data_IF_120681417727
#
_entry.id   IF_120681417727
#
_cell.length_a   1.000
_cell.length_b   1.000
_cell.length_c   1.000
_cell.angle_alpha   90.00
_cell.angle_beta   90.00
_cell.angle_gamma   90.00
#
_symmetry.space_group_name_H-M   'P 1'
#
loop_
_entity.id
_entity.type
_entity.pdbx_description
1 polymer ?
#
# COMPACT_ATOMS: atom_id res chain seq x y z
N UNK A 1 -5.96 24.75 -8.95
CA UNK A 1 -6.16 25.67 -9.61
C UNK A 1 -8.06 25.89 -10.57
N UNK A 2 -8.68 26.38 -10.07
CA UNK A 2 -9.95 26.28 -10.47
C UNK A 2 -10.30 26.74 -11.86
N UNK A 3 -9.15 27.57 -12.72
CA UNK A 3 -9.45 27.75 -13.83
C UNK A 3 -9.00 26.73 -14.54
N UNK A 4 -8.21 25.95 -14.54
CA UNK A 4 -7.95 24.45 -15.13
C UNK A 4 -9.31 24.08 -15.64
N UNK A 5 -8.94 22.73 -16.51
CA UNK A 5 -10.40 22.02 -16.47
C UNK A 5 -10.86 20.96 -15.29
N UNK A 6 -9.96 20.26 -14.89
CA UNK A 6 -9.81 19.87 -13.53
C UNK A 6 -10.13 20.02 -12.44
N UNK A 7 -9.80 21.15 -12.19
CA UNK A 7 -9.54 22.11 -11.12
C UNK A 7 -11.08 22.65 -11.59
N UNK A 8 -11.60 23.39 -12.30
CA UNK A 8 -13.00 23.66 -12.26
C UNK A 8 -14.07 22.98 -12.05
N UNK A 9 -14.11 21.93 -11.98
CA UNK A 9 -14.20 20.47 -12.14
C UNK A 9 -14.40 20.11 -10.68
N UNK A 10 -13.30 20.11 -10.06
CA UNK A 10 -12.91 19.80 -8.37
C UNK A 10 -13.75 20.79 -8.08
N UNK A 11 -13.88 21.86 -8.12
CA UNK A 11 -14.46 23.07 -7.59
C UNK A 11 -16.22 23.11 -7.42
N UNK A 12 -16.87 22.66 -8.96
CA UNK A 12 -18.00 22.22 -9.22
C UNK A 12 -18.92 21.46 -8.13
N UNK A 13 -17.84 20.32 -7.84
CA UNK A 13 -18.34 18.98 -6.74
C UNK A 13 -17.90 19.80 -5.10
N UNK A 14 -18.03 20.89 -4.82
CA UNK A 14 -17.76 21.30 -3.97
C UNK A 14 -16.70 21.29 -2.74
N UNK A 15 -15.31 21.25 -4.19
CA UNK A 15 -14.19 21.13 -3.69
C UNK A 15 -12.75 22.71 -4.63
N UNK A 16 -13.48 23.75 -4.50
CA UNK A 16 -12.40 24.92 -4.62
C UNK A 16 -10.96 24.74 -4.72
N UNK A 17 -10.79 24.28 -3.00
CA UNK A 17 -9.51 24.30 -3.12
C UNK A 17 -8.59 23.01 -3.38
N UNK A 18 -7.21 22.89 -3.90
CA UNK A 18 -6.59 21.75 -3.74
C UNK A 18 -6.61 20.98 -2.51
N UNK A 19 -6.80 19.86 -2.71
CA UNK A 19 -6.27 18.67 -1.64
C UNK A 19 -5.05 18.61 -1.38
N UNK A 20 -4.96 18.46 -0.13
CA UNK A 20 -3.67 18.28 0.74
C UNK A 20 -3.14 17.27 0.46
N UNK A 21 -2.53 16.91 -0.87
CA UNK A 21 -1.54 15.99 -1.54
C UNK A 21 -0.08 16.12 -0.73
N UNK A 22 0.28 14.86 -0.23
CA UNK A 22 1.44 14.42 0.34
C UNK A 22 2.30 13.88 0.24
N UNK A 23 1.74 12.34 -0.52
CA UNK A 23 3.02 10.99 -0.96
C UNK A 23 2.00 10.88 -2.08
N UNK A 24 3.52 10.75 -3.19
CA UNK A 24 3.28 10.31 -5.03
C UNK A 24 3.72 9.28 -5.07
N UNK A 25 3.38 7.79 -5.33
CA UNK A 25 3.81 6.54 -5.76
C UNK A 25 3.98 6.60 -7.02
N UNK A 26 6.00 5.99 -8.05
CA UNK A 26 5.66 6.06 -8.48
C UNK A 26 5.84 4.64 -9.02
N UNK A 27 5.24 3.87 -9.78
CA UNK A 27 4.96 2.78 -10.29
C UNK A 27 3.66 1.74 -9.46
N UNK A 28 3.61 0.58 -9.77
CA UNK A 28 2.93 -0.13 -9.15
C UNK A 28 3.26 -1.65 -9.27
N UNK A 29 3.77 -2.16 -8.21
CA UNK A 29 4.58 -3.68 -8.46
C UNK A 29 5.33 -3.90 -9.27
N UNK A 30 6.16 -2.76 -9.91
CA UNK A 30 7.45 -2.65 -10.50
C UNK A 30 8.75 -2.82 -10.18
N UNK A 31 9.48 -3.61 -10.95
CA UNK A 31 10.94 -4.02 -10.49
C UNK A 31 11.74 -4.04 -11.48
N UNK A 32 13.05 -4.24 -10.79
CA UNK A 32 14.46 -4.81 -11.45
C UNK A 32 14.55 -2.98 -12.25
N UNK A 33 15.98 -3.28 -13.03
CA UNK A 33 16.73 -2.17 -13.60
C UNK A 33 15.73 -0.88 -14.20
N UNK A 34 15.33 -1.28 -15.11
CA UNK A 34 14.42 -0.81 -15.75
C UNK A 34 13.54 0.30 -14.84
N UNK A 35 13.17 -0.33 -14.13
CA UNK A 35 12.15 0.19 -12.86
C UNK A 35 12.96 1.45 -13.02
N UNK A 36 13.58 1.11 -11.75
CA UNK A 36 14.75 1.88 -11.14
C UNK A 36 15.11 3.31 -11.84
N UNK A 37 15.55 2.94 -13.11
CA UNK A 37 15.94 4.13 -13.91
C UNK A 37 14.66 4.86 -14.60
N UNK A 38 13.76 4.50 -14.73
CA UNK A 38 12.32 5.19 -14.82
C UNK A 38 11.76 5.86 -13.59
N UNK A 39 11.89 5.52 -12.45
CA UNK A 39 11.89 6.13 -11.21
C UNK A 39 12.55 7.34 -11.14
N UNK A 40 13.85 7.45 -11.17
CA UNK A 40 14.81 8.66 -11.27
C UNK A 40 14.83 9.74 -12.08
N UNK A 41 14.71 8.97 -13.24
CA UNK A 41 13.65 10.28 -13.67
C UNK A 41 12.60 11.02 -13.84
N UNK A 42 11.90 10.14 -13.46
CA UNK A 42 10.28 10.57 -12.73
C UNK A 42 10.50 11.67 -11.49
N UNK A 43 11.35 11.06 -10.70
CA UNK A 43 11.48 11.53 -9.20
C UNK A 43 12.00 12.95 -9.48
N UNK A 44 13.11 13.13 -10.07
CA UNK A 44 14.02 13.88 -10.81
C UNK A 44 13.10 15.31 -10.99
N UNK A 45 11.95 15.29 -11.96
CA UNK A 45 10.78 15.98 -12.74
C UNK A 45 9.91 16.68 -12.03
N UNK A 46 9.30 15.36 -11.08
CA UNK A 46 8.15 15.53 -9.96
C UNK A 46 9.04 16.23 -8.96
N UNK A 47 10.26 16.08 -8.16
CA UNK A 47 10.47 16.52 -7.15
C UNK A 47 11.06 18.03 -7.28
N UNK A 48 11.59 18.25 -8.42
CA UNK A 48 12.17 20.00 -8.95
C UNK A 48 10.59 20.54 -9.23
N UNK A 49 10.10 19.85 -9.05
CA UNK A 49 8.52 21.15 -9.14
C UNK A 49 7.96 20.80 -8.20
N UNK A 50 8.03 20.22 -6.93
CA UNK A 50 7.02 19.76 -5.74
C UNK A 50 8.05 19.27 -4.89
N UNK A 51 8.72 19.77 -4.60
CA UNK A 51 10.06 19.50 -3.62
C UNK A 51 9.06 18.87 -1.98
N UNK A 52 8.04 19.38 -2.06
CA UNK A 52 7.89 19.36 -0.35
C UNK A 52 6.96 17.58 -0.23
N UNK A 53 6.71 16.95 -1.24
CA UNK A 53 5.96 15.84 -1.38
C UNK A 53 7.06 14.58 -1.01
N UNK A 54 6.49 13.67 -0.33
CA UNK A 54 7.08 12.46 -0.13
C UNK A 54 6.67 11.60 -1.63
N UNK A 55 8.43 10.85 -2.37
CA UNK A 55 7.46 9.79 -2.76
C UNK A 55 8.17 8.67 -2.71
N UNK A 56 6.92 7.71 -2.80
CA UNK A 56 7.09 6.45 -2.35
C UNK A 56 7.54 5.53 -4.03
N UNK A 57 8.68 5.04 -3.46
CA UNK A 57 9.36 3.53 -4.73
C UNK A 57 8.32 2.62 -4.29
N UNK A 58 7.87 1.44 -5.32
CA UNK A 58 7.89 0.22 -5.06
C UNK A 58 8.26 -0.99 -5.05
N UNK A 59 8.07 -2.37 -4.76
CA UNK A 59 8.44 -3.72 -4.89
C UNK A 59 7.51 -4.72 -5.80
N UNK A 60 8.45 -5.63 -5.93
CA UNK A 60 7.47 -6.99 -6.58
C UNK A 60 6.53 -7.30 -5.76
N UNK A 61 5.52 -8.18 -5.72
CA UNK A 61 4.80 -8.50 -5.05
C UNK A 61 5.56 -9.80 -4.30
N UNK A 62 5.67 -10.48 -4.97
CA UNK A 62 6.53 -11.50 -4.71
C UNK A 62 7.49 -11.99 -5.20
N UNK A 63 8.47 -12.69 -4.20
CA UNK A 63 9.60 -12.98 -4.78
C UNK A 63 9.41 -14.46 -4.06
N UNK A 64 9.38 -15.90 -4.91
CA UNK A 64 9.54 -17.09 -3.99
C UNK A 64 10.88 -17.26 -3.45
N UNK A 65 10.72 -18.06 -2.09
CA UNK A 65 12.03 -17.99 -1.19
C UNK A 65 12.53 -17.10 -0.80
N UNK A 66 11.72 -15.55 -0.97
CA UNK A 66 12.24 -14.39 0.00
C UNK A 66 11.22 -13.79 0.49
N UNK A 67 10.01 -14.29 0.90
CA UNK A 67 8.93 -14.07 1.56
C UNK A 67 8.87 -13.15 2.75
N UNK A 68 10.00 -13.73 3.48
CA UNK A 68 9.97 -12.93 4.70
C UNK A 68 11.74 -12.06 4.58
N UNK A 69 12.08 -11.61 3.79
CA UNK A 69 12.83 -10.38 3.54
C UNK A 69 12.69 -9.11 3.61
N UNK A 70 13.35 -8.28 3.81
CA UNK A 70 13.16 -6.75 3.90
C UNK A 70 13.39 -6.17 2.65
N UNK A 71 12.46 -5.78 1.55
CA UNK A 71 12.41 -5.87 0.43
C UNK A 71 13.42 -4.44 -0.06
N UNK A 72 13.54 -3.33 1.08
CA UNK A 72 14.26 -2.47 0.55
C UNK A 72 15.85 -2.49 0.11
N UNK A 73 16.23 -3.81 0.78
CA UNK A 73 17.55 -4.35 0.53
C UNK A 73 17.83 -4.37 -1.16
N UNK A 74 16.69 -4.04 -2.30
CA UNK A 74 16.80 -4.75 -3.62
C UNK A 74 16.28 -2.70 -4.04
N UNK A 75 16.93 -2.03 -3.39
CA UNK A 75 16.74 -0.39 -3.83
C UNK A 75 18.41 -0.77 -4.36
N UNK A 76 18.93 -0.56 -5.61
CA UNK A 76 20.19 -0.66 -6.21
C UNK A 76 20.77 0.69 -5.52
N UNK A 77 22.24 0.23 -5.62
CA UNK A 77 23.66 1.08 -4.96
C UNK A 77 23.42 2.62 -6.13
N UNK A 78 22.72 2.72 -7.21
CA UNK A 78 22.93 4.04 -8.25
C UNK A 78 21.52 4.60 -8.02
N UNK A 79 20.86 4.40 -7.50
CA UNK A 79 19.67 4.81 -6.48
C UNK A 79 20.07 6.19 -5.15
N UNK A 80 19.75 7.33 -5.37
CA UNK A 80 19.97 8.20 -4.17
C UNK A 80 19.39 7.42 -3.31
N UNK A 81 19.41 6.84 -2.03
CA UNK A 81 18.92 6.52 -0.71
C UNK A 81 17.86 7.75 -0.76
N UNK A 82 18.12 9.09 -0.56
CA UNK A 82 17.59 9.82 -0.07
C UNK A 82 16.61 10.51 -1.21
N UNK A 83 16.07 9.58 -2.25
CA UNK A 83 15.52 9.72 -3.15
C UNK A 83 13.96 9.05 -2.73
N UNK A 84 14.46 7.77 -1.75
CA UNK A 84 13.45 6.55 -1.59
C UNK A 84 13.14 7.36 0.02
N UNK A 85 12.40 8.16 -0.01
CA UNK A 85 11.37 8.28 1.67
C UNK A 85 10.57 7.35 2.33
N UNK A 86 10.05 6.61 0.98
CA UNK A 86 8.76 5.42 1.60
C UNK A 86 9.02 4.50 0.61
N UNK A 87 8.90 3.19 1.02
CA UNK A 87 8.59 2.01 -0.10
C UNK A 87 7.67 0.92 0.30
N UNK A 88 6.76 1.00 -0.83
CA UNK A 88 5.89 0.23 -0.45
C UNK A 88 5.92 -1.03 -0.99
N UNK A 89 5.28 -2.43 0.22
CA UNK A 89 5.84 -3.39 0.04
C UNK A 89 3.79 -3.92 -0.34
N UNK A 90 3.74 -4.95 -1.47
CA UNK A 90 2.74 -6.02 -1.48
C UNK A 90 2.66 -7.14 -0.26
N UNK A 91 1.35 -7.63 -0.02
CA UNK A 91 1.76 -9.09 0.71
C UNK A 91 0.38 -9.67 0.22
N UNK A 92 0.14 -10.87 -0.76
CA UNK A 92 -0.88 -11.68 -0.73
C UNK A 92 0.01 -12.95 -0.63
N UNK A 93 -0.65 -13.39 1.06
CA UNK A 93 0.07 -14.41 1.13
C UNK A 93 -0.80 -15.77 2.13
N UNK A 94 -0.55 -16.54 2.30
CA UNK A 94 -1.47 -17.64 3.12
C UNK A 94 -1.55 -17.12 4.97
N UNK A 95 -2.94 -18.16 5.16
CA UNK A 95 -3.14 -17.93 6.79
C UNK A 95 -2.03 -18.04 7.63
N UNK A 96 -1.62 -19.07 7.36
CA UNK A 96 -0.42 -19.50 7.92
C UNK A 96 1.10 -18.47 8.12
N UNK A 97 0.99 -18.12 6.81
CA UNK A 97 2.75 -16.82 6.59
C UNK A 97 1.87 -15.98 7.32
N UNK A 98 0.64 -14.98 7.36
CA UNK A 98 0.58 -13.87 8.30
C UNK A 98 0.40 -14.12 9.75
N UNK A 99 0.28 -15.21 10.25
CA UNK A 99 -0.05 -15.63 11.65
C UNK A 99 1.40 -15.48 12.04
N UNK A 100 2.71 -15.91 11.40
CA UNK A 100 3.92 -16.01 11.41
C UNK A 100 4.41 -14.57 11.43
N UNK A 101 3.85 -13.40 11.17
CA UNK A 101 4.25 -12.10 10.94
C UNK A 101 3.56 -11.41 11.67
N UNK A 102 3.47 -11.59 13.49
CA UNK A 102 3.07 -10.64 14.13
C UNK A 102 4.64 -9.85 14.94
N UNK A 103 5.70 -10.10 14.44
CA UNK A 103 6.85 -9.84 14.67
C UNK A 103 7.97 -8.95 13.67
N UNK A 104 7.28 -9.29 12.55
CA UNK A 104 7.76 -8.97 11.18
C UNK A 104 8.70 -7.74 10.89
N UNK A 105 8.42 -6.74 11.60
CA UNK A 105 8.84 -5.24 11.50
C UNK A 105 9.20 -4.87 12.37
N UNK A 106 9.63 -5.75 13.22
CA UNK A 106 10.13 -5.32 14.77
C UNK A 106 11.68 -5.08 14.80
N UNK A 107 12.34 -5.87 13.71
CA UNK A 107 13.73 -6.11 13.51
C UNK A 107 14.16 -5.46 12.33
N UNK A 108 13.27 -4.69 11.63
CA UNK A 108 13.95 -4.02 9.95
C UNK A 108 14.43 -2.54 10.81
N UNK A 109 15.41 -2.70 10.02
CA UNK A 109 16.88 -1.00 10.69
C UNK A 109 15.62 0.38 10.34
N UNK A 110 15.64 1.19 10.79
CA UNK A 110 15.40 2.41 11.03
C UNK A 110 16.67 3.07 10.01
N UNK A 111 15.96 4.40 9.90
CA UNK A 111 16.87 5.45 9.11
C UNK A 111 17.36 4.75 7.53
N UNK A 112 16.86 3.88 6.86
CA UNK A 112 16.39 3.44 6.02
C UNK A 112 15.41 4.10 5.03
N UNK A 113 14.69 3.56 4.02
CA UNK A 113 12.80 4.02 3.69
C UNK A 113 12.45 3.67 4.70
N UNK A 114 11.35 4.28 5.15
CA UNK A 114 9.97 4.26 5.42
C UNK A 114 9.60 3.15 4.92
N UNK A 115 7.95 2.37 5.67
CA UNK A 115 7.20 1.25 4.62
C UNK A 115 5.66 1.85 4.62
N UNK A 116 5.54 1.34 3.21
CA UNK A 116 4.08 1.81 3.13
C UNK A 116 3.38 0.01 2.59
N UNK A 117 2.95 -0.78 3.55
CA UNK A 117 1.97 -1.42 3.23
C UNK A 117 0.98 -1.32 2.31
N UNK A 118 1.17 -0.63 0.74
CA UNK A 118 -0.08 -0.65 -0.01
C UNK A 118 -1.09 -1.82 -0.51
N UNK A 119 -0.51 -2.52 -0.24
CA UNK A 119 -1.39 -3.77 -0.53
C UNK A 119 -1.23 -5.03 0.14
N UNK A 120 -2.52 -5.15 1.22
CA UNK A 120 -2.30 -6.39 2.09
C UNK A 120 -3.58 -7.60 1.94
N UNK A 121 -3.52 -8.23 1.30
CA UNK A 121 -4.49 -9.40 1.18
C UNK A 121 -4.24 -10.79 1.66
N UNK A 122 -4.91 -11.45 2.65
CA UNK A 122 -4.56 -12.79 3.16
C UNK A 122 -5.64 -13.83 1.96
N UNK A 123 -4.76 -14.46 1.93
CA UNK A 123 -5.62 -15.46 0.71
C UNK A 123 -6.37 -16.89 1.91
N UNK A 124 -7.38 -17.08 1.76
CA UNK A 124 -8.02 -18.37 2.92
C UNK A 124 -9.60 -17.30 2.60
N UNK A 125 -9.87 -19.05 3.73
CA UNK A 125 -11.67 -19.25 4.02
C UNK A 125 -11.74 -18.12 5.37
N UNK A 126 -13.07 -17.14 4.83
CA UNK A 126 -13.55 -16.54 6.33
C UNK A 126 -13.97 -17.38 6.96
N UNK A 127 -13.97 -17.12 8.49
CA UNK A 127 -13.65 -15.77 8.60
C UNK A 127 -11.54 -15.64 8.70
N UNK A 128 -11.01 -17.36 8.73
CA UNK A 128 -9.66 -17.22 9.47
C UNK A 128 -8.82 -16.33 8.51
N UNK A 129 -9.04 -15.71 7.50
CA UNK A 129 -8.21 -15.14 6.39
C UNK A 129 -8.19 -13.65 7.52
N UNK A 130 -9.13 -12.63 7.90
CA UNK A 130 -9.50 -11.66 8.80
C UNK A 130 -8.41 -12.26 9.82
N UNK A 131 -8.51 -12.63 10.59
CA UNK A 131 -7.69 -13.45 11.73
C UNK A 131 -6.17 -13.10 11.73
N UNK A 132 -5.78 -13.89 10.76
CA UNK A 132 -4.77 -13.88 10.32
C UNK A 132 -4.17 -12.68 10.06
N UNK A 133 -4.81 -11.83 9.06
CA UNK A 133 -4.60 -10.52 8.90
C UNK A 133 -4.57 -9.55 10.24
N UNK A 134 -5.22 -9.71 10.87
CA UNK A 134 -5.29 -8.99 11.99
C UNK A 134 -3.43 -9.56 13.22
N UNK A 135 -2.91 -10.57 12.70
CA UNK A 135 -1.51 -10.86 13.38
C UNK A 135 -0.48 -10.13 12.50
N UNK A 136 -0.50 -9.96 11.36
CA UNK A 136 -0.03 -9.01 10.90
C UNK A 136 -0.04 -7.59 10.91
N UNK A 137 -1.12 -7.11 11.19
CA UNK A 137 -1.70 -5.38 11.32
C UNK A 137 -1.01 -5.58 12.89
N UNK A 138 -1.23 -6.62 14.20
CA UNK A 138 -0.33 -6.11 14.66
C UNK A 138 1.01 -6.05 15.12
N UNK A 139 2.01 -6.72 14.12
CA UNK A 139 3.15 -5.82 13.48
C UNK A 139 3.49 -4.43 12.83
N UNK A 140 2.07 -3.94 11.48
CA UNK A 140 2.39 -2.68 11.36
C UNK A 140 2.11 -1.72 12.31
N UNK A 141 1.25 -2.17 13.27
CA UNK A 141 0.67 -0.90 14.30
C UNK A 141 1.91 -0.66 15.61
N UNK A 142 2.38 -1.83 16.07
CA UNK A 142 3.60 -0.98 16.39
C UNK A 142 4.92 -0.95 16.26
N UNK A 143 4.94 -1.39 14.95
CA UNK A 143 5.95 -0.52 14.10
C UNK A 143 5.45 0.73 13.46
N UNK A 144 4.79 1.87 14.29
CA UNK A 144 4.19 2.63 13.38
C UNK A 144 5.57 3.46 12.99
N UNK A 145 6.18 3.67 14.05
CA UNK A 145 7.30 4.66 13.11
C UNK A 145 8.38 4.12 12.22
N UNK A 146 8.03 2.84 11.55
CA UNK A 146 8.43 2.55 10.62
C UNK A 146 7.30 2.70 9.44
N UNK A 147 6.07 1.89 9.89
CA UNK A 147 4.90 1.88 8.66
C UNK A 147 3.77 3.15 8.57
N UNK A 148 4.21 3.98 7.81
CA UNK A 148 3.43 5.77 8.54
C UNK A 148 1.87 5.51 7.75
N UNK A 149 1.78 4.25 6.79
CA UNK A 149 0.99 4.42 5.64
C UNK A 149 0.53 2.89 5.72
N UNK A 150 -0.81 2.70 5.61
CA UNK A 150 -1.01 0.86 5.36
C UNK A 150 -2.59 0.83 4.85
N UNK A 151 -2.43 0.32 3.71
CA UNK A 151 -3.72 0.07 3.31
C UNK A 151 -3.85 -1.60 2.60
N UNK A 152 -5.10 -1.92 2.94
CA UNK A 152 -6.09 -3.32 2.49
C UNK A 152 -6.62 -3.41 1.72
N UNK A 153 -6.15 -4.60 1.17
CA UNK A 153 -7.07 -4.71 -0.49
C UNK A 153 -7.75 -6.07 -0.31
N UNK A 154 -9.35 -5.95 -0.80
CA UNK A 154 -10.37 -4.68 -0.91
C UNK A 154 -10.62 -5.31 0.27
N UNK A 155 -10.99 -3.58 0.73
CA UNK A 155 -11.92 -3.41 1.55
C UNK A 155 -13.16 -3.04 1.73
N UNK A 156 -13.57 -3.10 0.58
CA UNK A 156 -15.04 -3.27 0.21
C UNK A 156 -15.22 -3.76 -1.19
N UNK A 157 -16.34 -4.73 -1.15
CA UNK A 157 -16.55 -5.59 -2.71
C UNK A 157 -18.18 -5.87 -2.82
N UNK A 158 -18.49 -5.45 -3.98
CA UNK A 158 -19.84 -5.87 -4.47
C UNK A 158 -19.91 -7.05 -4.48
N UNK A 159 -21.41 -7.43 -3.93
CA UNK A 159 -21.91 -8.59 -3.24
C UNK A 159 -21.74 -9.68 -4.73
N UNK A 160 -22.01 -9.11 -5.93
CA UNK A 160 -22.16 -10.09 -7.54
C UNK A 160 -21.09 -10.53 -7.73
N UNK A 161 -19.83 -10.17 -7.33
CA UNK A 161 -18.66 -10.21 -7.57
C UNK A 161 -17.88 -11.06 -7.12
N UNK A 162 -18.93 -13.11 -6.88
CA UNK A 162 -18.66 -13.93 -5.90
C UNK A 162 -17.62 -14.43 -6.66
N UNK A 163 -16.88 -14.34 -7.60
CA UNK A 163 -15.90 -15.07 -7.87
C UNK A 163 -14.42 -15.40 -7.69
N UNK A 164 -14.20 -14.11 -6.70
CA UNK A 164 -13.45 -13.72 -6.15
C UNK A 164 -13.14 -13.72 -4.35
N UNK A 165 -14.02 -14.77 -3.98
CA UNK A 165 -13.83 -14.73 -2.35
C UNK A 165 -13.25 -14.64 -1.40
N UNK A 166 -12.22 -14.55 -2.07
CA UNK A 166 -10.52 -15.40 -1.03
C UNK A 166 -10.08 -13.87 -0.46
N UNK A 167 -10.29 -12.56 -0.43
CA UNK A 167 -10.21 -11.32 0.53
C UNK A 167 -11.56 -10.44 0.43
N UNK A 168 -12.28 -10.54 1.52
CA UNK A 168 -13.37 -10.19 1.75
C UNK A 168 -14.10 -9.43 3.11
N UNK A 169 -13.44 -8.23 3.69
CA UNK A 169 -13.65 -8.08 4.92
C UNK A 169 -14.64 -7.01 4.93
N UNK A 170 -15.23 -6.49 3.74
CA UNK A 170 -16.52 -6.06 3.49
C UNK A 170 -17.43 -6.16 2.24
N UNK A 171 -18.65 -6.79 2.24
CA UNK A 171 -19.89 -6.79 1.48
C UNK A 171 -20.96 -5.98 1.17
N UNK A 172 -20.49 -5.39 -0.22
CA UNK A 172 -21.93 -4.42 -0.77
C UNK A 172 -22.38 -4.95 -1.20
N UNK A 173 -24.23 -5.47 -0.70
CA UNK A 173 -25.42 -5.46 -1.37
C UNK A 173 -25.20 -4.46 -2.73
N UNK A 174 -25.28 -4.77 -3.73
CA UNK A 174 -25.53 -3.67 -4.65
C UNK A 174 -27.13 -3.50 -5.22
N UNK A 175 -28.04 -4.62 -4.83
CA UNK A 175 -29.60 -4.00 -4.54
C UNK A 175 -29.71 -3.10 -3.49
N UNK A 176 -29.95 -3.16 -2.33
CA UNK A 176 -30.22 -2.22 -1.26
C UNK A 176 -29.24 -1.30 -0.22
N UNK A 177 -27.85 -1.54 -1.40
CA UNK A 177 -26.84 -0.60 -0.70
C UNK A 177 -26.58 -1.17 0.77
N UNK A 178 -26.82 -1.96 1.27
CA UNK A 178 -26.45 -2.94 2.73
C UNK A 178 -25.39 -3.39 2.59
N UNK A 179 -24.60 -2.95 3.44
CA UNK A 179 -23.05 -3.80 4.02
C UNK A 179 -22.80 -4.80 4.89
N UNK A 180 -22.47 -5.63 4.88
CA UNK A 180 -22.36 -6.91 5.78
C UNK A 180 -20.51 -6.30 5.79
N UNK A 181 -20.32 -6.54 7.02
CA UNK A 181 -18.82 -5.95 7.45
C UNK A 181 -18.75 -7.32 8.37
N UNK A 182 -17.29 -7.73 8.38
CA UNK A 182 -16.94 -8.28 9.49
C UNK A 182 -16.38 -8.03 10.72
N UNK A 183 -16.71 -8.87 11.78
CA UNK A 183 -16.73 -8.04 13.01
C UNK A 183 -15.42 -7.49 13.40
N UNK A 184 -14.00 -7.78 12.48
CA UNK A 184 -13.00 -6.92 13.16
C UNK A 184 -12.51 -5.49 12.43
N UNK A 185 -13.72 -5.31 11.58
CA UNK A 185 -13.78 -3.89 11.00
C UNK A 185 -14.72 -3.04 11.72
N UNK A 186 -15.16 -3.20 12.76
CA UNK A 186 -15.91 -2.57 13.65
C UNK A 186 -15.29 -2.00 14.75
#
# INVERSE_FOLDING_TARGET
DTTTKWGAERAKNGHPAPFPLKYIEIGNEDFGPVYWERYEKIYQALSAKYPDLVYIANSVIRVVGRENDDKRKDIPNFVNPKNVKVFDEHYYNSIEWACEQHYRFDNYKRGVADLFIGELGINGKYPYNLLATGAIRMSIERNGDLNPLFAERPVMRHWDFLEHRIFLPMLINGVDSSVKTSFFYL
#
